data_IF_848918533655
#
_entry.id   IF_848918533655
#
_cell.length_a   1.000
_cell.length_b   1.000
_cell.length_c   1.000
_cell.angle_alpha   90.00
_cell.angle_beta   90.00
_cell.angle_gamma   90.00
#
_symmetry.space_group_name_H-M   'P 1'
#
loop_
_entity.id
_entity.type
_entity.pdbx_description
1 polymer ?
#
# COMPACT_ATOMS: atom_id res chain seq x y z
N UNK A 1 -31.18 -9.32 0.76
CA UNK A 1 -32.19 -9.91 -0.31
C UNK A 1 -33.07 -9.33 -0.99
N UNK A 2 -33.30 -7.96 -1.04
CA UNK A 2 -34.46 -7.23 -0.83
C UNK A 2 -34.96 -6.86 -2.43
N UNK A 3 -34.05 -6.73 -3.33
CA UNK A 3 -34.21 -7.08 -4.77
C UNK A 3 -34.86 -7.84 -5.11
N UNK A 4 -35.50 -9.10 -4.24
CA UNK A 4 -36.24 -10.10 -4.95
C UNK A 4 -37.90 -9.57 -4.87
N UNK A 5 -38.57 -10.10 -5.71
CA UNK A 5 -39.83 -10.04 -6.21
C UNK A 5 -40.48 -11.28 -5.54
N UNK A 6 -42.03 -10.68 -5.44
CA UNK A 6 -42.99 -11.85 -4.92
C UNK A 6 -42.59 -13.00 -5.87
N UNK A 7 -42.39 -13.04 -7.29
CA UNK A 7 -42.77 -14.23 -7.64
C UNK A 7 -41.65 -15.46 -7.55
N UNK A 8 -40.24 -14.80 -6.96
CA UNK A 8 -38.94 -15.33 -6.64
C UNK A 8 -37.45 -14.81 -7.50
N UNK A 9 -38.07 -14.32 -8.44
CA UNK A 9 -36.83 -13.21 -9.72
C UNK A 9 -36.53 -12.53 -8.48
N UNK A 10 -35.21 -12.11 -9.44
CA UNK A 10 -34.24 -10.90 -8.79
C UNK A 10 -34.09 -9.51 -10.03
N UNK A 11 -34.24 -8.25 -9.28
CA UNK A 11 -33.98 -7.24 -9.91
C UNK A 11 -32.28 -7.18 -9.32
N UNK A 12 -31.77 -6.57 -10.44
CA UNK A 12 -30.31 -6.38 -9.91
C UNK A 12 -30.13 -5.21 -9.68
N UNK A 13 -29.14 -5.87 -7.89
CA UNK A 13 -29.01 -4.68 -7.39
C UNK A 13 -27.89 -3.60 -7.82
N UNK A 14 -28.22 -2.31 -6.93
CA UNK A 14 -27.02 -1.09 -7.33
C UNK A 14 -25.98 -1.30 -6.64
N UNK A 15 -25.99 -2.48 -6.02
CA UNK A 15 -24.78 -2.73 -4.48
C UNK A 15 -23.78 -4.06 -6.03
N UNK A 16 -24.28 -4.78 -6.41
CA UNK A 16 -23.88 -5.38 -7.07
C UNK A 16 -23.23 -4.90 -8.49
N UNK A 17 -23.95 -3.95 -8.83
CA UNK A 17 -23.49 -2.77 -9.70
C UNK A 17 -22.13 -1.72 -9.33
N UNK A 18 -22.48 -1.38 -7.96
CA UNK A 18 -21.17 -0.85 -7.67
C UNK A 18 -19.86 -1.55 -7.57
N UNK A 19 -20.37 -3.01 -6.80
CA UNK A 19 -18.92 -3.48 -6.78
C UNK A 19 -18.21 -4.08 -7.86
N UNK A 20 -19.01 -4.22 -8.77
CA UNK A 20 -18.22 -4.85 -10.32
C UNK A 20 -17.82 -3.71 -11.20
N UNK A 21 -18.29 -2.47 -10.39
CA UNK A 21 -18.35 -1.38 -11.36
C UNK A 21 -18.59 -1.40 -12.71
N UNK A 22 -20.09 -2.14 -12.76
CA UNK A 22 -21.06 -2.21 -14.29
C UNK A 22 -22.21 -1.29 -14.23
N UNK A 23 -21.95 -0.94 -15.69
CA UNK A 23 -23.11 -0.24 -16.47
C UNK A 23 -24.30 -0.59 -16.10
N UNK A 24 -25.44 0.37 -15.61
CA UNK A 24 -26.73 -0.80 -15.69
C UNK A 24 -27.35 -1.22 -16.54
N UNK A 25 -27.42 -0.31 -17.37
CA UNK A 25 -28.15 0.30 -19.06
C UNK A 25 -27.36 -0.56 -19.37
N UNK A 26 -26.38 -1.49 -19.56
CA UNK A 26 -25.38 -1.97 -20.33
C UNK A 26 -25.79 -3.67 -19.77
N UNK A 27 -25.59 -3.72 -18.74
CA UNK A 27 -25.50 -5.37 -17.91
C UNK A 27 -25.87 -6.41 -18.36
N UNK A 28 -26.85 -6.43 -18.81
CA UNK A 28 -27.69 -7.27 -18.89
C UNK A 28 -27.45 -7.67 -20.80
N UNK A 29 -27.29 -6.68 -21.43
CA UNK A 29 -27.04 -6.71 -23.18
C UNK A 29 -25.49 -7.05 -23.00
N UNK A 30 -24.75 -6.97 -22.35
CA UNK A 30 -23.33 -7.40 -22.04
C UNK A 30 -23.27 -9.09 -22.01
N UNK A 31 -23.88 -9.05 -21.10
CA UNK A 31 -23.85 -10.51 -20.82
C UNK A 31 -24.72 -11.32 -21.41
N UNK A 32 -25.85 -10.81 -22.29
CA UNK A 32 -26.35 -11.88 -23.15
C UNK A 32 -25.71 -11.82 -24.74
N UNK A 33 -23.98 -11.25 -24.73
CA UNK A 33 -23.34 -11.68 -25.56
C UNK A 33 -22.53 -13.00 -25.42
N UNK A 34 -22.54 -13.28 -23.96
CA UNK A 34 -22.10 -14.46 -24.10
C UNK A 34 -22.78 -15.86 -24.06
N UNK A 35 -23.63 -15.76 -24.78
CA UNK A 35 -24.76 -17.07 -24.65
C UNK A 35 -24.86 -16.88 -26.70
N UNK A 36 -24.93 -18.54 -26.86
CA UNK A 36 -24.76 -19.04 -28.67
C UNK A 36 -26.12 -18.73 -28.63
N UNK A 37 -27.01 -19.51 -27.63
CA UNK A 37 -28.46 -19.74 -27.96
C UNK A 37 -29.30 -18.42 -28.34
N UNK A 38 -30.37 -18.03 -29.33
CA UNK A 38 -31.05 -17.90 -29.92
C UNK A 38 -32.40 -17.20 -28.78
N UNK A 39 -32.83 -18.12 -28.43
CA UNK A 39 -33.51 -18.51 -27.08
C UNK A 39 -33.36 -17.94 -25.88
N UNK A 40 -32.04 -18.05 -25.42
CA UNK A 40 -31.57 -17.46 -24.63
C UNK A 40 -31.83 -15.84 -24.59
N UNK A 41 -31.13 -15.76 -25.55
CA UNK A 41 -30.86 -14.23 -26.06
C UNK A 41 -32.08 -13.64 -25.89
N UNK A 42 -33.28 -14.03 -26.21
CA UNK A 42 -34.34 -13.71 -26.59
C UNK A 42 -35.88 -13.93 -24.94
N UNK A 43 -34.71 -14.11 -23.93
CA UNK A 43 -35.23 -14.46 -22.63
C UNK A 43 -35.26 -13.02 -22.25
N UNK A 44 -36.91 -12.71 -20.95
CA UNK A 44 -36.39 -11.46 -20.45
C UNK A 44 -35.37 -11.41 -19.52
N UNK A 45 -35.21 -9.98 -19.25
CA UNK A 45 -34.19 -9.23 -18.56
C UNK A 45 -34.12 -9.85 -17.23
N UNK A 46 -35.41 -10.18 -16.31
CA UNK A 46 -35.29 -10.67 -15.20
C UNK A 46 -34.71 -12.49 -15.03
N UNK A 47 -34.55 -13.07 -16.13
CA UNK A 47 -34.03 -14.18 -16.26
C UNK A 47 -32.47 -14.07 -15.91
N UNK A 48 -32.05 -12.91 -16.70
CA UNK A 48 -30.63 -12.97 -16.67
C UNK A 48 -30.22 -11.70 -15.57
N UNK A 49 -31.52 -11.42 -14.94
CA UNK A 49 -30.72 -10.44 -13.76
C UNK A 49 -31.36 -11.65 -12.34
N UNK A 50 -31.75 -12.96 -12.47
CA UNK A 50 -32.03 -13.24 -11.94
C UNK A 50 -30.82 -14.36 -11.50
N UNK A 51 -30.62 -15.26 -12.59
CA UNK A 51 -29.59 -15.84 -13.01
C UNK A 51 -27.79 -15.10 -12.16
N UNK A 52 -28.00 -13.84 -12.51
CA UNK A 52 -26.89 -13.65 -12.35
C UNK A 52 -26.78 -13.20 -10.78
N UNK A 53 -27.56 -12.83 -10.30
CA UNK A 53 -27.47 -12.67 -8.85
C UNK A 53 -27.32 -14.11 -7.91
N UNK A 54 -27.76 -14.83 -8.50
CA UNK A 54 -27.87 -16.17 -7.75
C UNK A 54 -26.26 -16.46 -8.39
N UNK A 55 -25.63 -16.26 -8.93
CA UNK A 55 -24.13 -16.89 -9.40
C UNK A 55 -23.32 -16.21 -8.53
N UNK A 56 -23.81 -14.58 -8.50
CA UNK A 56 -23.17 -13.63 -7.79
C UNK A 56 -22.71 -14.03 -5.74
N UNK A 57 -24.12 -14.31 -5.79
CA UNK A 57 -24.02 -14.99 -4.30
C UNK A 57 -23.34 -15.94 -3.66
N UNK A 58 -23.74 -17.18 -4.19
CA UNK A 58 -22.89 -18.32 -4.34
C UNK A 58 -21.62 -18.21 -4.49
N UNK A 59 -20.78 -17.70 -5.54
CA UNK A 59 -19.45 -17.80 -5.68
C UNK A 59 -18.54 -16.47 -5.00
N UNK A 60 -19.10 -15.20 -4.74
CA UNK A 60 -18.93 -14.05 -4.09
C UNK A 60 -19.04 -13.64 -2.44
N UNK A 61 -20.21 -14.55 -2.04
CA UNK A 61 -20.50 -14.80 -0.96
C UNK A 61 -20.41 -15.51 -0.03
N UNK A 62 -19.60 -16.82 -0.19
CA UNK A 62 -20.24 -18.31 0.35
C UNK A 62 -20.08 -18.09 1.87
N UNK A 63 -19.19 -17.56 2.55
CA UNK A 63 -19.06 -17.57 4.29
C UNK A 63 -20.65 -16.62 4.52
N UNK A 64 -21.72 -15.94 3.49
CA UNK A 64 -22.82 -15.50 4.01
C UNK A 64 -23.85 -16.26 3.59
N UNK A 65 -23.91 -17.72 3.36
CA UNK A 65 -25.20 -18.44 2.68
C UNK A 65 -26.11 -18.28 3.35
N UNK A 66 -26.21 -18.49 5.02
CA UNK A 66 -27.07 -18.26 5.59
C UNK A 66 -27.93 -17.29 5.75
N UNK A 67 -27.59 -16.19 5.18
CA UNK A 67 -28.33 -14.86 4.73
C UNK A 67 -29.28 -15.15 3.26
N UNK A 68 -28.81 -15.88 2.32
CA UNK A 68 -29.00 -15.91 0.62
C UNK A 68 -29.39 -17.20 0.80
N UNK A 69 -29.45 -18.02 1.15
CA UNK A 69 -29.50 -19.29 0.82
C UNK A 69 -31.08 -19.71 -0.11
N UNK A 70 -31.98 -19.39 0.86
CA UNK A 70 -33.71 -19.61 1.35
C UNK A 70 -34.28 -18.51 -0.21
N UNK A 71 -33.53 -17.21 -0.44
CA UNK A 71 -33.90 -16.53 -1.03
C UNK A 71 -33.13 -17.35 -2.86
N UNK A 72 -32.50 -17.72 -2.70
CA UNK A 72 -31.82 -18.16 -4.03
C UNK A 72 -32.49 -19.38 -4.27
N UNK A 73 -33.24 -20.45 -3.47
CA UNK A 73 -33.77 -21.29 -3.93
C UNK A 73 -35.19 -21.06 -4.66
N UNK A 74 -35.54 -20.07 -3.86
CA UNK A 74 -36.95 -19.23 -4.38
C UNK A 74 -36.49 -18.91 -5.87
N UNK A 75 -35.31 -18.06 -6.02
CA UNK A 75 -35.03 -17.99 -7.48
C UNK A 75 -34.49 -19.10 -8.44
N UNK A 76 -33.88 -20.04 -7.66
CA UNK A 76 -33.71 -21.03 -8.78
C UNK A 76 -35.00 -21.79 -9.25
N UNK A 77 -35.86 -22.10 -8.13
CA UNK A 77 -37.03 -22.53 -8.61
C UNK A 77 -37.70 -21.93 -9.65
N UNK A 78 -38.11 -20.59 -9.69
CA UNK A 78 -38.62 -19.98 -10.39
C UNK A 78 -38.12 -19.52 -11.80
N UNK A 79 -36.37 -19.83 -11.78
CA UNK A 79 -35.63 -19.72 -12.65
C UNK A 79 -35.79 -21.48 -13.65
N UNK A 80 -35.56 -22.35 -13.35
CA UNK A 80 -36.20 -23.22 -13.58
C UNK A 80 -38.01 -23.63 -14.11
N UNK A 81 -38.82 -22.80 -13.90
CA UNK A 81 -40.23 -22.55 -14.62
C UNK A 81 -39.80 -21.68 -15.87
N UNK A 82 -38.65 -20.88 -15.95
CA UNK A 82 -39.40 -19.95 -17.31
C UNK A 82 -37.96 -20.46 -18.45
N UNK A 83 -37.02 -21.13 -17.78
CA UNK A 83 -36.46 -21.59 -18.90
C UNK A 83 -36.91 -23.24 -19.37
N UNK A 84 -36.95 -24.33 -18.61
CA UNK A 84 -37.45 -25.65 -18.85
C UNK A 84 -36.70 -26.08 -19.38
N UNK A 85 -35.38 -25.88 -19.63
CA UNK A 85 -34.28 -26.69 -20.20
C UNK A 85 -32.97 -26.49 -19.08
N UNK A 86 -32.73 -28.04 -18.74
CA UNK A 86 -31.63 -27.99 -17.91
C UNK A 86 -30.03 -27.62 -18.99
N UNK A 87 -30.03 -27.77 -20.53
CA UNK A 87 -28.87 -27.42 -21.55
C UNK A 87 -28.25 -26.04 -21.66
N UNK A 88 -30.08 -25.15 -21.36
CA UNK A 88 -30.03 -23.83 -21.56
C UNK A 88 -29.62 -23.19 -20.14
N UNK A 89 -30.33 -23.59 -18.97
CA UNK A 89 -29.55 -23.23 -17.76
C UNK A 89 -28.54 -23.12 -17.63
N UNK A 90 -27.38 -24.54 -18.01
CA UNK A 90 -26.28 -24.11 -17.70
C UNK A 90 -25.45 -23.53 -18.56
N UNK A 91 -25.74 -23.14 -19.88
CA UNK A 91 -25.22 -22.27 -20.81
C UNK A 91 -25.48 -20.83 -19.71
N UNK A 92 -26.69 -20.50 -19.46
CA UNK A 92 -26.67 -18.83 -18.98
C UNK A 92 -26.16 -19.09 -17.44
N UNK A 93 -25.63 -20.04 -16.56
CA UNK A 93 -24.85 -19.91 -15.59
C UNK A 93 -23.33 -19.56 -16.50
N UNK A 94 -23.22 -20.57 -17.56
CA UNK A 94 -22.20 -20.25 -18.46
C UNK A 94 -21.53 -18.92 -18.51
N UNK A 95 -22.30 -17.99 -19.06
CA UNK A 95 -22.56 -16.94 -19.49
C UNK A 95 -22.45 -16.06 -18.29
N UNK A 96 -23.39 -16.44 -17.22
CA UNK A 96 -23.24 -15.35 -16.01
C UNK A 96 -21.36 -15.42 -15.42
N UNK A 97 -20.94 -16.71 -15.50
CA UNK A 97 -19.82 -16.68 -14.60
C UNK A 97 -18.34 -16.24 -15.54
N UNK A 98 -18.75 -16.21 -16.81
CA UNK A 98 -17.86 -15.62 -17.58
C UNK A 98 -17.79 -13.95 -17.67
N UNK A 99 -19.48 -13.34 -17.63
CA UNK A 99 -19.09 -12.35 -17.48
C UNK A 99 -18.88 -11.35 -15.72
N UNK A 100 -18.75 -11.90 -15.14
CA UNK A 100 -18.37 -12.22 -13.34
C UNK A 100 -16.79 -12.41 -13.77
N UNK A 101 -16.27 -13.18 -14.63
CA UNK A 101 -14.62 -12.94 -14.87
C UNK A 101 -14.50 -12.04 -15.22
N UNK A 102 -14.95 -11.35 -16.52
CA UNK A 102 -14.47 -10.19 -17.15
C UNK A 102 -14.70 -8.63 -16.11
N UNK A 103 -15.54 -9.02 -15.47
CA UNK A 103 -15.84 -7.14 -14.68
C UNK A 103 -14.88 -7.23 -13.36
N UNK A 104 -14.58 -8.44 -12.72
CA UNK A 104 -13.95 -9.08 -12.15
C UNK A 104 -12.32 -8.44 -12.42
N UNK A 105 -12.10 -8.97 -13.64
CA UNK A 105 -10.89 -8.42 -14.29
C UNK A 105 -10.81 -7.49 -14.44
N UNK A 106 -11.69 -6.92 -15.16
CA UNK A 106 -11.94 -4.82 -14.98
C UNK A 106 -11.40 -4.44 -13.65
N UNK A 107 -12.10 -4.19 -12.72
CA UNK A 107 -12.27 -4.03 -11.04
C UNK A 107 -10.93 -3.89 -10.70
N UNK A 108 -10.43 -5.33 -10.99
CA UNK A 108 -8.96 -5.44 -10.49
C UNK A 108 -7.65 -4.78 -11.19
N UNK A 109 -7.80 -4.69 -12.65
CA UNK A 109 -7.05 -3.82 -13.39
C UNK A 109 -7.11 -2.53 -12.98
N UNK A 110 -8.29 -1.75 -13.11
CA UNK A 110 -8.40 -0.86 -12.53
C UNK A 110 -8.21 -0.08 -11.05
N UNK A 111 -8.32 -1.20 -10.30
CA UNK A 111 -7.77 -1.01 -8.98
C UNK A 111 -6.18 -0.67 -9.00
N UNK A 112 -5.72 -1.86 -9.63
CA UNK A 112 -4.17 -1.87 -10.04
C UNK A 112 -3.88 -0.52 -10.64
N UNK A 113 -4.29 -0.46 -11.65
CA UNK A 113 -4.17 1.17 -12.35
C UNK A 113 -4.28 2.34 -11.75
N UNK A 114 -5.01 2.68 -10.97
CA UNK A 114 -5.52 3.50 -9.98
C UNK A 114 -4.09 3.08 -8.24
N UNK A 115 -3.95 2.53 -8.08
CA UNK A 115 -2.60 2.51 -7.14
C UNK A 115 -1.45 2.35 -8.25
N UNK A 116 -1.48 2.55 -9.44
CA UNK A 116 0.13 2.82 -10.56
C UNK A 116 -0.54 4.42 -10.72
N UNK A 117 -1.34 5.03 -11.19
CA UNK A 117 -1.40 6.31 -11.21
C UNK A 117 -1.57 7.03 -9.81
N UNK A 118 -1.74 6.68 -8.80
CA UNK A 118 -2.08 7.43 -7.36
C UNK A 118 -0.51 7.76 -7.14
N UNK A 119 0.45 7.11 -7.31
CA UNK A 119 1.87 7.30 -6.64
C UNK A 119 2.68 7.59 -7.37
N UNK A 120 3.14 9.44 -7.09
CA UNK A 120 4.36 9.46 -7.38
C UNK A 120 5.34 8.79 -6.33
N UNK A 121 6.55 8.61 -7.15
CA UNK A 121 7.50 7.86 -6.06
C UNK A 121 8.30 9.15 -5.74
N UNK A 122 8.56 9.37 -4.40
CA UNK A 122 9.18 10.80 -4.21
C UNK A 122 10.66 10.35 -4.75
N UNK A 123 11.46 11.38 -4.94
CA UNK A 123 13.02 11.41 -4.80
C UNK A 123 13.63 12.69 -4.44
N UNK A 124 14.70 12.73 -3.40
CA UNK A 124 15.19 13.61 -3.05
C UNK A 124 16.16 13.83 -3.76
N UNK A 125 16.24 15.31 -4.06
CA UNK A 125 17.70 15.63 -4.79
C UNK A 125 18.26 16.22 -4.06
N UNK A 126 19.12 15.83 -3.32
CA UNK A 126 19.84 16.44 -2.34
C UNK A 126 21.12 16.25 -2.86
N UNK A 127 22.38 17.05 -2.74
CA UNK A 127 23.39 17.44 -2.75
C UNK A 127 24.70 16.80 -1.53
N UNK A 128 25.44 16.33 -2.02
CA UNK A 128 26.73 15.16 -1.14
C UNK A 128 26.66 16.36 -0.05
N UNK A 129 26.75 17.85 0.05
CA UNK A 129 27.38 18.22 0.92
C UNK A 129 26.17 18.46 2.05
N UNK A 130 24.87 18.29 1.30
CA UNK A 130 23.90 18.58 2.51
C UNK A 130 23.49 17.57 3.28
N UNK A 131 23.63 16.11 2.51
CA UNK A 131 23.63 14.90 3.00
C UNK A 131 24.71 14.44 4.16
N UNK A 132 26.12 14.95 3.43
CA UNK A 132 26.81 14.86 4.23
C UNK A 132 26.66 15.42 5.68
N UNK A 133 26.26 16.97 5.50
CA UNK A 133 25.96 17.38 6.95
C UNK A 133 24.53 16.98 7.32
N UNK A 134 23.57 16.14 7.25
CA UNK A 134 22.42 15.35 8.00
C UNK A 134 23.03 14.39 8.67
N UNK A 135 24.15 13.55 8.19
CA UNK A 135 25.13 12.53 8.46
C UNK A 135 25.70 13.23 9.72
N UNK A 136 26.64 13.88 9.82
CA UNK A 136 27.40 14.43 10.50
C UNK A 136 26.86 14.93 11.89
N UNK A 137 25.63 15.81 11.41
CA UNK A 137 24.48 16.27 12.55
C UNK A 137 24.15 15.02 13.19
N UNK A 138 23.16 14.26 12.79
CA UNK A 138 23.05 12.86 13.39
C UNK A 138 23.83 12.34 13.96
N UNK A 139 25.08 12.08 13.53
CA UNK A 139 26.23 11.29 14.29
C UNK A 139 26.46 12.02 15.50
N UNK A 140 25.97 13.67 15.70
CA UNK A 140 26.87 14.02 16.82
C UNK A 140 26.00 14.04 18.08
N UNK A 141 24.76 13.74 17.63
CA UNK A 141 23.89 13.34 18.60
C UNK A 141 23.57 12.28 19.08
N UNK A 142 24.02 11.22 18.14
CA UNK A 142 24.17 9.89 18.83
C UNK A 142 24.69 9.44 20.34
N UNK A 143 24.17 8.12 20.55
CA UNK A 143 24.92 8.28 21.51
C UNK A 143 24.96 6.28 22.09
N UNK A 144 25.46 5.75 23.06
CA UNK A 144 25.53 4.46 23.02
C UNK A 144 24.08 3.98 23.63
N UNK A 145 23.59 4.64 24.53
CA UNK A 145 22.12 4.60 25.43
C UNK A 145 21.13 4.54 23.91
N UNK A 146 21.20 5.53 23.23
CA UNK A 146 20.50 5.19 21.98
C UNK A 146 20.42 3.65 21.06
N UNK A 147 22.02 3.42 21.14
CA UNK A 147 21.81 2.08 20.32
C UNK A 147 21.48 0.92 21.31
N UNK A 148 21.84 1.06 22.33
CA UNK A 148 21.39 0.07 23.40
C UNK A 148 19.73 -0.01 23.64
N UNK A 149 19.16 1.09 23.72
CA UNK A 149 17.51 0.86 23.48
C UNK A 149 16.80 0.56 22.81
N UNK A 150 17.48 0.92 21.58
CA UNK A 150 17.16 0.39 20.27
C UNK A 150 17.00 -1.11 19.97
N UNK A 151 17.98 -1.71 20.05
CA UNK A 151 18.59 -3.03 20.36
C UNK A 151 17.63 -3.55 21.22
N UNK A 152 17.17 -3.44 22.68
CA UNK A 152 17.32 -4.04 23.49
C UNK A 152 15.31 -4.02 23.21
N UNK A 153 14.59 -3.09 22.22
CA UNK A 153 13.47 -3.41 21.67
C UNK A 153 12.78 -3.78 20.69
N UNK A 154 14.51 -4.64 19.96
CA UNK A 154 14.25 -6.34 18.98
C UNK A 154 13.16 -7.09 19.39
N UNK A 155 12.50 -7.61 18.89
CA UNK A 155 11.37 -8.85 19.26
C UNK A 155 12.14 -10.26 18.76
N UNK A 156 11.74 -10.95 19.33
CA UNK A 156 12.25 -12.36 19.48
C UNK A 156 12.92 -13.22 18.44
N UNK A 157 12.32 -12.73 17.16
CA UNK A 157 12.35 -13.35 15.40
C UNK A 157 13.32 -12.29 15.02
N UNK A 158 13.90 -11.67 16.09
CA UNK A 158 15.18 -10.50 15.35
C UNK A 158 14.33 -9.15 14.55
N UNK A 159 12.93 -8.96 14.76
CA UNK A 159 12.90 -7.53 14.39
C UNK A 159 12.47 -6.23 14.79
N UNK A 160 12.02 -5.32 14.59
CA UNK A 160 11.63 -4.09 14.82
C UNK A 160 10.57 -3.80 14.44
N UNK A 161 9.52 -2.71 15.55
CA UNK A 161 8.43 -2.58 15.43
C UNK A 161 8.26 -0.69 15.41
N UNK A 162 7.18 -0.16 14.79
CA UNK A 162 7.24 1.12 15.35
C UNK A 162 7.89 1.42 16.89
N UNK A 163 7.38 1.08 17.71
CA UNK A 163 7.45 1.34 19.24
C UNK A 163 9.13 1.32 19.24
N UNK A 164 10.18 0.42 18.25
CA UNK A 164 11.32 0.51 18.29
C UNK A 164 11.86 2.75 18.13
N UNK A 165 11.09 3.29 17.34
CA UNK A 165 11.24 4.10 16.96
C UNK A 165 11.11 5.45 17.36
N UNK A 166 10.49 5.56 18.58
CA UNK A 166 10.11 6.44 19.26
C UNK A 166 11.33 6.80 20.47
N UNK A 167 12.25 6.03 20.54
CA UNK A 167 13.31 6.46 21.12
C UNK A 167 14.15 7.84 19.88
N UNK A 168 13.89 7.69 18.76
CA UNK A 168 14.20 8.38 18.02
C UNK A 168 13.38 9.84 17.71
N UNK A 169 12.54 10.26 19.12
CA UNK A 169 11.98 11.59 19.18
C UNK A 169 12.62 12.54 19.37
N UNK A 170 12.64 13.35 18.72
CA UNK A 170 11.88 14.43 17.69
C UNK A 170 12.46 14.16 16.61
N UNK A 171 13.29 13.37 16.06
CA UNK A 171 13.76 13.33 14.64
C UNK A 171 12.41 12.21 13.64
N UNK A 172 11.96 11.52 14.49
CA UNK A 172 10.74 10.62 13.96
C UNK A 172 9.63 11.12 14.66
N UNK A 173 9.41 11.96 14.38
CA UNK A 173 7.69 12.45 15.51
C UNK A 173 6.24 11.43 14.96
N UNK A 174 6.57 10.80 14.04
CA UNK A 174 5.37 9.97 14.14
C UNK A 174 5.53 8.48 13.73
N UNK A 175 6.29 7.67 14.98
CA UNK A 175 6.73 6.14 14.03
C UNK A 175 5.94 5.18 13.63
N UNK A 176 4.31 5.38 14.10
CA UNK A 176 3.10 4.30 13.44
C UNK A 176 2.92 4.44 12.28
N UNK A 177 2.86 6.03 11.67
CA UNK A 177 3.43 6.70 10.28
C UNK A 177 4.27 6.82 9.74
N UNK A 178 5.24 5.90 10.09
CA UNK A 178 6.68 6.00 9.16
C UNK A 178 6.66 5.53 7.92
N UNK A 179 6.51 4.31 8.18
CA UNK A 179 5.97 3.51 7.20
C UNK A 179 5.64 3.96 5.77
N UNK A 180 4.61 4.44 5.91
CA UNK A 180 3.31 4.82 4.90
C UNK A 180 4.33 6.60 4.00
N UNK A 181 5.30 6.90 4.87
CA UNK A 181 6.39 7.85 4.52
C UNK A 181 7.22 6.82 3.66
N UNK A 182 8.20 5.88 4.49
CA UNK A 182 9.42 5.43 4.09
C UNK A 182 8.65 4.80 2.36
N UNK A 183 7.26 4.62 2.11
CA UNK A 183 6.53 3.80 1.08
C UNK A 183 7.17 4.67 -0.19
N UNK A 184 6.63 5.84 0.23
CA UNK A 184 6.92 7.21 -1.13
C UNK A 184 7.59 7.06 -1.55
N UNK A 185 9.23 6.37 -0.89
CA UNK A 185 10.51 6.32 -2.13
C UNK A 185 10.77 5.21 -2.49
N UNK A 186 10.07 3.76 -2.07
CA UNK A 186 9.77 3.12 -3.14
C UNK A 186 9.37 3.22 -4.66
N UNK A 187 10.21 2.38 -5.86
CA UNK A 187 8.82 2.00 -6.62
C UNK A 187 8.36 1.31 -7.48
N UNK A 188 8.92 -0.06 -6.88
CA UNK A 188 8.25 -1.31 -7.09
C UNK A 188 7.02 -1.72 -6.10
N UNK A 189 6.19 -1.87 -6.66
CA UNK A 189 5.42 -2.48 -5.89
C UNK A 189 5.45 -3.67 -5.15
N UNK A 190 6.32 -4.75 -5.42
CA UNK A 190 6.15 -6.22 -4.89
C UNK A 190 6.99 -5.31 -3.41
N UNK A 191 7.88 -4.46 -3.13
CA UNK A 191 8.62 -3.43 -1.98
C UNK A 191 7.32 -2.96 -1.42
N UNK A 192 6.84 -2.13 -2.07
CA UNK A 192 5.61 -1.27 -0.99
C UNK A 192 4.95 -2.26 -0.61
N UNK A 193 4.50 -3.26 -0.99
CA UNK A 193 3.24 -4.35 -0.37
C UNK A 193 4.20 -5.27 0.30
N UNK A 194 5.34 -5.43 0.73
CA UNK A 194 6.02 -5.54 1.95
C UNK A 194 5.00 -5.51 3.11
N UNK A 195 5.20 -6.43 4.18
CA UNK A 195 4.57 -6.21 5.61
C UNK A 195 5.46 -4.87 6.35
N UNK A 196 4.89 -4.33 6.76
CA UNK A 196 5.31 -3.02 7.72
C UNK A 196 6.53 -3.51 8.61
N UNK A 197 6.60 -4.82 9.07
CA UNK A 197 7.81 -5.05 10.11
C UNK A 197 9.51 -5.24 9.06
N UNK A 198 9.42 -5.47 7.82
CA UNK A 198 10.51 -5.15 7.21
C UNK A 198 11.09 -3.53 6.62
N UNK A 199 9.44 -3.02 6.80
CA UNK A 199 10.21 -1.23 6.52
C UNK A 199 10.81 -0.55 8.10
N UNK A 200 10.21 -0.73 9.08
CA UNK A 200 10.59 -0.56 10.53
C UNK A 200 12.06 -1.25 10.82
N UNK A 201 12.30 -2.32 10.37
CA UNK A 201 13.54 -3.62 10.33
C UNK A 201 14.50 -3.15 9.93
N UNK A 202 14.30 -3.05 8.36
CA UNK A 202 15.44 -1.94 7.45
C UNK A 202 15.59 -0.55 8.16
N UNK A 203 14.47 0.30 8.47
CA UNK A 203 15.06 1.52 8.73
C UNK A 203 16.14 1.41 10.39
N UNK A 204 15.34 0.72 11.19
CA UNK A 204 16.38 0.70 11.96
C UNK A 204 18.03 0.15 12.02
N UNK A 205 17.81 -0.99 11.26
CA UNK A 205 19.48 -1.28 10.72
C UNK A 205 20.25 -0.33 9.72
N UNK A 206 19.37 0.63 9.06
CA UNK A 206 19.87 1.49 8.40
C UNK A 206 20.45 2.83 9.36
N UNK A 207 19.32 3.22 10.07
CA UNK A 207 19.78 4.00 11.79
C UNK A 207 21.14 3.49 12.01
N UNK A 208 21.14 2.49 12.51
CA UNK A 208 22.11 2.02 13.45
C UNK A 208 23.34 1.82 12.18
N UNK A 209 23.57 1.64 11.53
CA UNK A 209 24.74 1.18 10.50
C UNK A 209 25.21 2.48 10.02
N UNK A 210 24.62 3.75 10.02
CA UNK A 210 24.79 4.62 9.40
C UNK A 210 24.82 6.06 10.27
N UNK A 211 24.35 5.95 11.08
CA UNK A 211 24.01 6.96 12.18
C UNK A 211 24.85 6.96 13.37
N UNK A 212 24.88 5.40 13.77
CA UNK A 212 25.09 5.35 14.93
C UNK A 212 26.71 4.62 14.79
N UNK A 213 26.96 4.35 13.82
CA UNK A 213 28.45 3.77 13.53
C UNK A 213 29.62 3.65 14.45
N UNK A 214 29.87 4.60 15.33
CA UNK A 214 30.63 5.09 16.41
C UNK A 214 30.31 3.84 17.52
N UNK A 215 28.97 3.56 17.58
CA UNK A 215 29.10 2.55 18.82
C UNK A 215 28.65 1.25 18.18
N UNK A 216 28.95 0.29 16.97
CA UNK A 216 28.77 -0.22 16.48
C UNK A 216 28.76 -1.93 17.51
N UNK A 217 29.69 -2.44 18.78
CA UNK A 217 29.64 -3.25 19.60
C UNK A 217 28.41 -2.99 20.51
N UNK A 218 27.44 -2.04 20.27
CA UNK A 218 26.18 -2.53 21.12
C UNK A 218 25.15 -2.58 20.20
N UNK A 219 25.49 -2.60 18.88
CA UNK A 219 24.09 -2.92 18.05
C UNK A 219 25.00 -4.20 16.85
N UNK A 220 25.72 -4.77 17.11
CA UNK A 220 26.55 -5.55 16.01
C UNK A 220 25.39 -6.80 15.60
N UNK A 221 25.25 -7.31 17.20
CA UNK A 221 24.32 -8.88 17.28
C UNK A 221 22.85 -8.11 16.68
N UNK A 222 22.20 -7.55 16.99
CA UNK A 222 21.09 -6.59 17.05
C UNK A 222 20.88 -6.87 15.27
N UNK A 223 21.34 -6.10 14.86
CA UNK A 223 21.63 -6.22 13.19
C UNK A 223 21.86 -7.28 12.28
N UNK A 224 22.97 -8.22 12.80
CA UNK A 224 22.98 -9.50 12.11
C UNK A 224 21.47 -10.39 11.90
N UNK A 225 20.92 -10.21 13.09
CA UNK A 225 19.83 -11.31 13.56
C UNK A 225 18.58 -10.34 12.22
N UNK A 226 18.52 -9.25 12.66
CA UNK A 226 17.60 -8.37 11.77
C UNK A 226 17.98 -8.40 10.08
N UNK A 227 19.38 -8.22 9.68
CA UNK A 227 19.74 -8.51 8.47
C UNK A 227 19.18 -9.58 7.90
N UNK A 228 19.77 -11.29 8.60
CA UNK A 228 19.57 -12.50 8.02
C UNK A 228 17.76 -12.37 7.94
N UNK A 229 17.31 -11.82 8.75
CA UNK A 229 15.82 -12.08 8.63
C UNK A 229 15.06 -10.95 7.48
N UNK A 230 15.68 -10.29 7.31
CA UNK A 230 15.24 -9.21 6.02
C UNK A 230 15.62 -10.53 5.05
N UNK A 231 16.94 -10.54 4.85
CA UNK A 231 17.69 -11.44 3.83
C UNK A 231 15.97 -12.89 3.35
N UNK A 232 15.93 -13.32 4.32
CA UNK A 232 14.99 -14.43 4.20
C UNK A 232 13.83 -14.29 3.75
N UNK A 233 12.80 -12.56 3.91
CA UNK A 233 11.87 -12.07 3.28
C UNK A 233 11.98 -11.99 2.06
N UNK A 234 12.59 -11.12 1.50
CA UNK A 234 12.89 -10.36 0.67
C UNK A 234 13.52 -10.64 -0.77
N UNK A 235 14.77 -12.17 -0.59
CA UNK A 235 15.12 -12.94 -1.43
C UNK A 235 15.62 -12.93 -3.24
N UNK A 236 15.74 -11.41 -2.83
CA UNK A 236 15.98 -10.44 -4.38
C UNK A 236 16.37 -8.83 -4.14
N UNK A 237 18.39 -9.21 -4.38
CA UNK A 237 18.85 -8.16 -3.77
C UNK A 237 18.58 -7.02 -4.52
N UNK A 238 18.03 -6.61 -5.35
CA UNK A 238 17.85 -5.26 -6.16
C UNK A 238 16.48 -5.03 -5.91
N UNK A 239 15.90 -5.41 -4.70
CA UNK A 239 14.65 -5.17 -3.79
C UNK A 239 15.32 -4.57 -2.74
N UNK A 240 16.18 -5.39 -2.18
CA UNK A 240 16.82 -4.84 -1.10
C UNK A 240 17.91 -3.82 -0.80
N UNK A 241 18.27 -3.66 -1.99
CA UNK A 241 19.14 -2.07 -2.08
C UNK A 241 18.36 -1.17 -2.58
N UNK A 242 17.07 -1.43 -3.20
CA UNK A 242 15.93 -0.62 -3.54
C UNK A 242 15.59 0.03 -1.54
N UNK A 243 15.04 -0.77 -0.69
CA UNK A 243 14.61 -0.68 0.31
C UNK A 243 15.25 0.31 1.00
N UNK A 244 16.93 -0.02 1.04
CA UNK A 244 18.03 0.84 1.74
C UNK A 244 17.92 1.88 1.34
N UNK A 245 17.88 2.41 0.11
CA UNK A 245 17.78 3.75 -0.46
C UNK A 245 16.49 4.38 -0.03
N UNK A 246 15.27 4.20 -0.15
CA UNK A 246 14.55 4.11 0.53
C UNK A 246 14.47 4.56 2.04
N UNK A 247 15.08 3.61 3.06
CA UNK A 247 15.62 4.32 4.50
C UNK A 247 16.31 4.93 4.63
N UNK A 248 17.35 5.38 3.45
CA UNK A 248 18.29 6.47 2.98
C UNK A 248 17.72 7.76 3.14
N UNK A 249 16.81 7.80 1.64
CA UNK A 249 16.20 9.11 1.08
C UNK A 249 14.98 9.76 2.71
N UNK A 250 14.38 8.78 3.19
CA UNK A 250 13.22 8.93 4.66
C UNK A 250 14.29 9.62 5.53
N UNK A 251 15.91 9.01 5.58
CA UNK A 251 16.31 9.71 7.15
C UNK A 251 17.09 11.02 6.93
N UNK A 252 17.34 11.59 5.53
CA UNK A 252 17.64 12.60 4.66
C UNK A 252 16.37 13.67 4.89
N UNK A 253 15.39 13.00 4.63
CA UNK A 253 13.90 13.97 4.73
C UNK A 253 13.92 14.57 5.97
N UNK A 254 13.91 13.75 7.06
CA UNK A 254 13.38 13.80 8.26
C UNK A 254 14.47 14.38 8.84
N UNK A 255 15.77 14.09 8.57
CA UNK A 255 17.21 15.03 9.13
C UNK A 255 17.10 16.45 8.98
N UNK A 256 17.10 16.89 7.83
CA UNK A 256 16.95 18.14 7.30
C UNK A 256 15.30 19.02 7.91
N UNK A 257 14.48 18.10 8.04
CA UNK A 257 13.29 18.50 9.00
C UNK A 257 13.63 19.20 10.45
N UNK A 258 14.34 18.19 10.81
CA UNK A 258 14.82 18.33 11.75
C UNK A 258 15.61 19.42 12.56
N UNK A 259 16.58 19.45 11.57
CA UNK A 259 17.63 20.63 11.24
C UNK A 259 17.06 21.91 11.53
N UNK A 260 15.94 22.08 10.70
CA UNK A 260 15.42 23.23 9.57
C UNK A 260 14.59 23.32 11.77
N UNK A 261 13.78 22.68 12.25
CA UNK A 261 13.17 23.20 13.11
C UNK A 261 14.01 23.65 14.42
N UNK A 262 15.41 23.13 14.37
CA UNK A 262 15.96 23.74 15.85
C UNK A 262 16.73 24.70 15.27
N UNK A 263 16.78 25.26 13.90
CA UNK A 263 17.14 26.51 13.33
C UNK A 263 15.94 27.64 13.30
N UNK A 264 14.93 27.36 13.01
CA UNK A 264 13.79 28.33 13.57
C UNK A 264 13.84 28.97 12.13
N UNK A 265 12.92 29.43 11.37
CA UNK A 265 12.16 29.97 10.24
C UNK A 265 11.15 29.49 9.75
N UNK A 266 10.12 29.55 8.99
CA UNK A 266 8.89 29.41 8.99
C UNK A 266 9.06 28.60 7.50
N UNK A 267 8.39 27.84 7.23
CA UNK A 267 8.25 27.19 5.64
C UNK A 267 7.03 27.68 5.19
N UNK A 268 7.71 28.41 4.05
CA UNK A 268 6.63 28.80 2.78
C UNK A 268 5.99 27.32 1.95
N UNK A 269 5.19 27.14 1.53
CA UNK A 269 4.13 25.63 1.14
C UNK A 269 4.05 26.48 0.14
N UNK A 270 4.59 26.25 -1.00
CA UNK A 270 3.91 26.46 -2.74
C UNK A 270 3.78 24.95 -3.27
N UNK A 271 2.28 24.56 -3.29
CA UNK A 271 2.37 23.63 -4.58
C UNK A 271 1.88 24.14 -6.23
N UNK A 272 2.80 23.53 -6.46
CA UNK A 272 2.54 22.33 -7.75
C UNK A 272 4.07 22.12 -8.79
N UNK A 273 4.51 20.49 -8.69
CA UNK A 273 4.57 19.15 -9.35
C UNK A 273 6.01 19.30 -9.52
N UNK A 274 5.82 17.66 -9.71
CA UNK A 274 7.15 17.01 -10.26
C UNK A 274 8.63 16.90 -10.00
N UNK A 275 9.15 15.95 -8.99
CA UNK A 275 10.42 16.79 -8.19
C UNK A 275 9.84 17.44 -6.82
N UNK A 276 10.56 16.96 -5.67
CA UNK A 276 10.63 17.88 -4.09
C UNK A 276 11.94 18.17 -4.58
N UNK A 277 12.62 19.21 -5.03
CA UNK A 277 13.72 19.98 -4.42
C UNK A 277 13.39 20.22 -3.40
N UNK A 278 13.63 20.03 -2.47
CA UNK A 278 14.40 20.43 -0.78
C UNK A 278 15.29 21.22 -1.48
N UNK A 279 14.27 23.21 -1.51
CA UNK A 279 15.57 24.25 -1.91
C UNK A 279 15.43 24.72 0.12
N UNK A 280 16.85 24.02 0.05
CA UNK A 280 17.77 24.58 1.21
C UNK A 280 17.68 26.12 1.41
N UNK A 281 17.12 26.85 2.21
CA UNK A 281 16.87 28.23 2.27
C UNK A 281 18.33 28.98 2.01
N UNK A 282 18.48 30.61 1.85
CA UNK A 282 20.26 30.60 1.51
C UNK A 282 20.25 31.32 3.19
N UNK A 283 19.46 31.24 3.90
CA UNK A 283 19.54 31.40 5.46
C UNK A 283 20.46 30.10 5.97
N UNK A 284 19.80 28.82 5.59
CA UNK A 284 20.23 27.61 6.09
C UNK A 284 22.06 27.38 5.69
N UNK A 285 21.93 27.78 4.61
CA UNK A 285 23.77 27.57 3.49
C UNK A 285 24.28 28.62 4.19
N UNK A 286 23.51 30.10 4.80
CA UNK A 286 24.52 30.93 5.36
C UNK A 286 24.78 30.71 6.77
N UNK A 287 23.95 29.68 7.13
CA UNK A 287 24.11 29.16 8.91
C UNK A 287 25.34 27.85 8.62
N UNK A 288 25.15 27.23 7.70
CA UNK A 288 25.78 25.66 7.35
C UNK A 288 27.25 26.94 7.09
N UNK A 289 27.64 27.86 6.12
CA UNK A 289 28.76 28.47 6.00
C UNK A 289 29.73 29.10 7.17
N UNK A 290 28.44 29.60 8.58
CA UNK A 290 28.71 30.15 9.12
C UNK A 290 29.76 29.44 10.24
N UNK A 291 28.82 28.22 10.81
CA UNK A 291 29.28 27.32 11.60
C UNK A 291 30.55 26.80 11.22
N UNK A 292 31.33 26.54 9.84
CA UNK A 292 32.66 25.93 9.00
C UNK A 292 33.26 27.11 9.50
N UNK A 293 32.81 28.93 9.38
CA UNK A 293 34.10 29.67 9.66
C UNK A 293 34.34 29.82 11.48
N UNK A 294 33.46 29.32 11.75
CA UNK A 294 34.06 29.89 13.23
C UNK A 294 34.80 28.63 14.11
N UNK A 295 35.01 27.93 13.53
CA UNK A 295 36.16 26.49 13.84
C UNK A 295 37.13 26.68 13.33
N UNK A 296 37.34 27.81 13.13
CA UNK A 296 38.85 28.19 12.25
C UNK A 296 39.59 29.77 12.86
N UNK A 297 38.74 30.38 13.65
CA UNK A 297 39.44 31.30 14.47
C UNK A 297 39.40 31.12 16.18
N UNK A 298 39.90 30.44 16.66
CA UNK A 298 40.95 29.87 17.79
C UNK A 298 41.86 29.26 17.83
N UNK A 299 42.70 30.12 17.22
CA UNK A 299 44.46 29.63 18.26
C UNK A 299 44.88 31.40 18.06
#
# INVERSE_FOLDING_TARGET
CDSQQEDGSFTLSPLINEHLNMNPNDAIKSLKRFVGSPRLRGCDDSVWHTAFTIYYLKNILPDHENVWRDACDRASKWLSKQIDDEKLEKELFSACKQYLIKQGSRVLYSTKRKNRESFRVHRLNVDDETRKTVFDYLRSKGTADIARSLCSAQESNGTFSPQTLTTLHPLIPSPESAVESLKLFASRPKLRNCVDSIWHTAFTIYYLKNVLVDYEDEWRTACERASNWINDQIEDPELEKELYSACEQYLIQQGVDFINKEGGIMEESQEEVDVIVLQVSDETRKAVHKSLCDDVTDE
#
